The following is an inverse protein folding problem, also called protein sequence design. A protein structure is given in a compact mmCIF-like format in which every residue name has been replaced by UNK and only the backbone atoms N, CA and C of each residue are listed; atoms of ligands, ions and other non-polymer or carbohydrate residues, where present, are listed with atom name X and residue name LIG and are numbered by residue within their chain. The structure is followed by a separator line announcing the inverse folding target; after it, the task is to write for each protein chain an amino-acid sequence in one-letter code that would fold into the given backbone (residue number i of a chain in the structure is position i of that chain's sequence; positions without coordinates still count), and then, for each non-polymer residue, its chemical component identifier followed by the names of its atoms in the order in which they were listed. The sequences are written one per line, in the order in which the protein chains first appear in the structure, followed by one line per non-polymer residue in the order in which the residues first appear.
data_IF_176425121806
#
_entry.id   IF_176425121806
#
_cell.length_a   1.000
_cell.length_b   1.000
_cell.length_c   1.000
_cell.angle_alpha   90.00
_cell.angle_beta   90.00
_cell.angle_gamma   90.00
#
_symmetry.space_group_name_H-M   'P 1'
#
loop_
_entity.id
_entity.type
_entity.pdbx_description
1 polymer ?
#
# COMPACT_ATOMS: atom_id res chain seq x y z
N UNK A 1 26.57 -14.45 -42.34
CA UNK A 1 25.23 -13.60 -42.83
C UNK A 1 25.72 -12.09 -42.82
N UNK A 2 25.60 -11.26 -42.97
CA UNK A 2 26.20 -10.21 -42.86
C UNK A 2 25.45 -9.23 -42.25
N UNK A 3 26.04 -8.56 -41.40
CA UNK A 3 24.95 -7.41 -39.84
C UNK A 3 24.71 -5.96 -40.87
N UNK A 4 23.22 -5.90 -41.13
CA UNK A 4 23.16 -4.43 -41.82
C UNK A 4 23.05 -3.65 -40.59
N UNK A 5 23.19 -2.96 -40.47
CA UNK A 5 23.48 -1.67 -40.13
C UNK A 5 22.39 -0.61 -40.19
N UNK A 6 21.54 -0.20 -39.24
CA UNK A 6 20.63 0.91 -39.84
C UNK A 6 21.68 2.30 -38.93
N UNK A 7 21.91 3.10 -40.02
CA UNK A 7 22.03 4.28 -39.50
C UNK A 7 21.37 5.53 -38.94
N UNK A 8 21.80 5.71 -37.96
CA UNK A 8 21.05 6.83 -37.33
C UNK A 8 20.68 8.49 -38.04
N UNK A 9 19.16 8.98 -38.36
CA UNK A 9 19.35 10.36 -38.91
C UNK A 9 18.98 11.26 -38.08
N UNK A 10 20.26 11.96 -37.83
CA UNK A 10 19.75 13.31 -36.55
C UNK A 10 19.22 14.27 -37.87
N UNK A 11 17.86 14.95 -37.33
CA UNK A 11 17.48 15.59 -38.09
C UNK A 11 17.75 17.20 -37.20
N UNK A 12 18.72 17.90 -37.44
CA UNK A 12 19.44 19.17 -37.25
C UNK A 12 18.36 20.27 -37.31
N UNK A 13 17.81 20.95 -36.24
CA UNK A 13 16.63 22.21 -36.12
C UNK A 13 17.74 23.31 -36.41
N UNK A 14 17.16 24.00 -36.89
CA UNK A 14 17.68 25.53 -37.09
C UNK A 14 17.53 26.26 -35.83
N UNK A 15 18.41 27.36 -35.91
CA UNK A 15 18.32 27.93 -34.54
C UNK A 15 17.92 29.49 -34.89
N UNK A 16 16.65 30.46 -35.02
CA UNK A 16 16.56 31.19 -35.34
C UNK A 16 16.71 32.06 -34.01
N UNK A 17 18.03 32.61 -34.39
CA UNK A 17 17.90 34.24 -33.29
C UNK A 17 17.23 35.54 -33.90
N UNK A 18 16.22 36.47 -32.94
CA UNK A 18 15.65 37.41 -33.51
C UNK A 18 15.68 38.35 -32.24
N UNK A 19 16.92 39.26 -32.47
CA UNK A 19 17.47 40.39 -31.75
C UNK A 19 16.15 41.46 -32.08
N UNK A 20 15.36 41.91 -30.69
CA UNK A 20 14.62 42.55 -30.93
C UNK A 20 14.86 43.79 -29.29
N UNK A 21 15.66 44.84 -29.99
CA UNK A 21 16.11 45.72 -28.89
C UNK A 21 14.41 46.78 -28.95
N UNK A 22 13.37 46.76 -28.31
CA UNK A 22 12.51 47.51 -27.56
C UNK A 22 12.83 48.38 -26.12
N UNK A 23 13.20 49.59 -27.03
CA UNK A 23 12.78 50.90 -25.28
C UNK A 23 11.63 50.92 -24.96
N UNK A 24 11.08 50.27 -23.47
CA UNK A 24 10.15 50.80 -22.65
C UNK A 24 10.79 51.51 -21.70
N UNK A 25 9.47 52.49 -21.53
CA UNK A 25 9.91 53.12 -20.05
C UNK A 25 9.63 52.42 -18.80
N UNK A 26 10.50 53.19 -17.94
CA UNK A 26 10.08 52.98 -16.61
C UNK A 26 9.28 53.31 -15.62
N UNK A 27 8.68 52.74 -15.48
CA UNK A 27 7.41 53.27 -14.44
C UNK A 27 7.16 52.86 -13.57
N UNK A 28 7.81 52.48 -12.10
CA UNK A 28 7.87 51.81 -11.11
C UNK A 28 6.24 51.28 -10.57
N UNK A 29 5.69 50.16 -11.05
CA UNK A 29 4.66 49.62 -10.64
C UNK A 29 5.31 49.09 -9.01
N UNK A 30 3.96 49.67 -8.17
CA UNK A 30 3.94 49.42 -6.88
C UNK A 30 4.74 47.65 -6.57
N UNK A 31 5.05 46.69 -6.57
CA UNK A 31 5.29 45.47 -5.89
C UNK A 31 4.55 45.11 -5.27
N UNK A 32 3.57 44.16 -6.33
CA UNK A 32 2.41 43.72 -5.04
C UNK A 32 3.07 42.64 -4.25
N UNK A 33 2.22 42.33 -3.06
CA UNK A 33 2.89 41.52 -2.03
C UNK A 33 3.12 39.96 -2.91
N UNK A 34 4.09 39.26 -3.01
CA UNK A 34 3.84 37.98 -3.73
C UNK A 34 3.38 37.56 -2.42
N UNK A 35 2.59 36.99 -2.24
CA UNK A 35 1.40 36.09 -0.87
C UNK A 35 2.21 34.64 -1.44
N UNK A 36 2.78 34.41 -0.46
CA UNK A 36 3.57 32.85 -0.51
C UNK A 36 2.25 32.28 -0.28
N UNK A 37 1.07 31.62 -0.95
CA UNK A 37 0.22 31.13 -0.63
C UNK A 37 0.90 29.83 0.56
N UNK A 38 0.06 30.14 1.89
CA UNK A 38 0.24 29.34 2.94
C UNK A 38 -0.02 27.92 2.70
N UNK A 39 1.30 26.70 2.54
CA UNK A 39 0.93 25.37 2.19
C UNK A 39 -0.84 25.35 2.78
N UNK A 40 -1.22 25.06 1.89
CA UNK A 40 -3.21 24.28 2.25
C UNK A 40 -2.94 23.54 3.06
N UNK A 41 -2.89 23.28 4.04
CA UNK A 41 -3.37 22.62 5.21
C UNK A 41 -4.31 21.53 4.80
N UNK A 42 -4.24 20.42 4.47
CA UNK A 42 -4.88 19.52 3.75
C UNK A 42 -6.16 19.33 5.10
N UNK A 43 -6.99 20.16 4.92
CA UNK A 43 -8.60 20.05 5.78
C UNK A 43 -8.32 18.90 5.88
N UNK A 44 -8.30 18.37 7.21
CA UNK A 44 -8.77 17.03 7.74
C UNK A 44 -9.86 16.69 8.07
N UNK A 45 -10.23 16.14 6.74
CA UNK A 45 -11.70 15.12 6.36
C UNK A 45 -11.73 14.70 7.47
N UNK A 46 -12.75 14.83 8.26
CA UNK A 46 -13.37 14.87 9.81
C UNK A 46 -12.76 13.04 9.64
N UNK A 47 -12.26 12.79 10.99
CA UNK A 47 -11.04 11.34 11.25
C UNK A 47 -11.72 10.08 10.75
N UNK A 48 -11.66 10.17 9.59
CA UNK A 48 -12.06 8.44 8.92
C UNK A 48 -10.54 7.72 9.00
N UNK A 49 -11.41 6.60 9.48
CA UNK A 49 -10.30 5.24 9.80
C UNK A 49 -9.32 5.10 8.18
N UNK A 50 -8.32 5.11 7.85
CA UNK A 50 -7.38 4.78 6.39
C UNK A 50 -8.40 3.48 6.29
N UNK A 51 -8.61 3.09 5.14
CA UNK A 51 -9.43 2.10 4.09
C UNK A 51 -9.10 1.83 2.75
N UNK A 52 -8.74 0.37 2.54
CA UNK A 52 -8.52 -0.02 0.97
C UNK A 52 -9.99 -0.31 0.26
N UNK A 53 -10.56 -0.34 -0.49
CA UNK A 53 -11.87 -1.30 -0.91
C UNK A 53 -11.75 -1.88 -2.29
N UNK A 54 -12.26 -2.89 -2.57
CA UNK A 54 -11.96 -3.05 -4.46
C UNK A 54 -13.09 -4.43 -4.73
N UNK A 55 -13.92 -4.45 -5.76
CA UNK A 55 -14.12 -5.72 -6.32
C UNK A 55 -13.60 -5.55 -7.91
N UNK A 56 -12.40 -6.42 -8.42
CA UNK A 56 -12.30 -5.77 -9.58
C UNK A 56 -11.94 -6.83 -10.46
N UNK A 57 -12.12 -7.07 -11.76
CA UNK A 57 -10.81 -8.03 -12.51
C UNK A 57 -9.80 -7.04 -13.10
N UNK A 58 -8.41 -7.43 -13.10
CA UNK A 58 -7.31 -7.09 -13.96
C UNK A 58 -6.93 -7.54 -15.29
N UNK A 59 -6.15 -6.95 -15.93
CA UNK A 59 -5.13 -7.43 -16.80
C UNK A 59 -4.11 -8.06 -16.49
N UNK A 60 -3.16 -9.38 -16.69
CA UNK A 60 -1.95 -9.20 -16.52
C UNK A 60 -1.48 -9.84 -17.37
N UNK A 61 -0.28 -9.05 -18.00
CA UNK A 61 0.65 -9.21 -19.59
C UNK A 61 0.80 -10.45 -19.41
N UNK A 62 1.74 -11.42 -18.66
CA UNK A 62 2.03 -12.44 -18.56
C UNK A 62 0.93 -13.79 -18.65
N UNK A 63 -0.30 -13.63 -17.95
CA UNK A 63 -1.27 -14.20 -18.45
C UNK A 63 -2.85 -13.87 -19.52
N UNK A 64 -2.54 -13.09 -20.34
CA UNK A 64 -3.70 -12.25 -20.81
C UNK A 64 -5.17 -12.94 -20.95
N UNK A 65 -4.66 -14.25 -21.42
CA UNK A 65 -6.38 -15.11 -21.57
C UNK A 65 -6.70 -15.56 -20.04
N UNK A 66 -6.32 -15.01 -18.89
CA UNK A 66 -6.66 -15.74 -18.03
C UNK A 66 -7.62 -14.42 -17.08
N UNK A 67 -8.57 -14.66 -16.25
CA UNK A 67 -9.25 -13.73 -15.36
C UNK A 67 -8.89 -14.14 -14.16
N UNK A 68 -8.56 -13.18 -14.01
CA UNK A 68 -7.43 -12.71 -12.10
C UNK A 68 -8.86 -11.61 -11.85
N UNK A 69 -9.30 -12.01 -10.45
CA UNK A 69 -10.43 -11.17 -9.94
C UNK A 69 -9.77 -11.12 -7.95
N UNK A 70 -10.10 -9.81 -7.96
CA UNK A 70 -9.92 -9.36 -6.05
C UNK A 70 -11.25 -8.46 -5.81
N UNK A 71 -11.46 -9.39 -4.77
CA UNK A 71 -12.47 -8.44 -3.84
C UNK A 71 -11.56 -8.40 -2.26
N UNK A 72 -11.39 -7.03 -2.09
CA UNK A 72 -11.03 -6.95 -0.27
C UNK A 72 -11.61 -5.66 0.18
N UNK A 73 -11.80 -5.86 1.37
CA UNK A 73 -12.01 -4.47 2.45
C UNK A 73 -11.07 -4.28 3.46
N UNK A 74 -10.29 -3.71 3.58
CA UNK A 74 -8.58 -3.37 4.04
C UNK A 74 -9.09 -2.49 5.07
N UNK A 75 -9.12 -2.37 6.56
CA UNK A 75 -9.47 -1.06 7.64
C UNK A 75 -8.47 -1.36 8.77
N UNK A 76 -7.64 0.20 8.94
CA UNK A 76 -6.82 0.59 9.73
C UNK A 76 -7.63 0.15 11.27
N UNK A 77 -6.74 -0.48 11.46
CA UNK A 77 -7.50 -0.92 13.39
C UNK A 77 -5.75 -0.66 14.06
N UNK A 78 -5.28 0.54 14.38
CA UNK A 78 -3.92 0.67 14.46
C UNK A 78 -3.83 0.13 16.42
N UNK A 79 -2.58 -0.47 16.41
CA UNK A 79 -2.05 -0.62 17.81
C UNK A 79 -3.09 -1.84 18.58
N UNK A 80 -4.00 -2.64 17.38
CA UNK A 80 -5.13 -3.82 17.84
C UNK A 80 -4.74 -4.86 17.99
N UNK A 81 -3.30 -5.34 17.39
CA UNK A 81 -2.53 -6.67 17.69
C UNK A 81 -1.56 -6.94 18.26
N UNK A 82 -1.08 -7.48 19.52
CA UNK A 82 0.47 -7.25 20.04
C UNK A 82 1.07 -8.23 19.25
N UNK A 83 2.26 -7.71 18.68
CA UNK A 83 3.23 -8.61 18.29
C UNK A 83 4.29 -9.36 19.75
N UNK A 84 5.34 -10.21 19.40
CA UNK A 84 6.15 -10.28 20.11
C UNK A 84 6.88 -8.56 20.18
N UNK A 85 7.70 -8.28 20.88
CA UNK A 85 8.30 -7.27 21.41
C UNK A 85 7.46 -6.52 20.96
N UNK A 86 6.48 -6.17 20.31
CA UNK A 86 5.72 -5.13 20.32
C UNK A 86 4.25 -4.80 21.28
N UNK A 87 4.06 -5.08 22.25
CA UNK A 87 2.87 -5.23 23.41
C UNK A 87 1.53 -4.59 22.64
N UNK A 88 1.77 -3.31 22.04
CA UNK A 88 0.92 -2.85 21.70
C UNK A 88 0.68 -2.57 19.67
N UNK A 89 1.10 -3.45 19.76
CA UNK A 89 0.92 -3.63 18.01
C UNK A 89 1.60 -2.07 17.54
N UNK A 90 0.96 -2.60 16.17
CA UNK A 90 1.57 -1.02 15.07
C UNK A 90 0.42 -0.09 14.95
N UNK A 91 1.19 0.59 14.53
CA UNK A 91 0.04 1.88 13.80
C UNK A 91 -0.46 1.66 12.54
N UNK A 92 0.21 0.59 11.72
CA UNK A 92 -0.47 0.49 10.56
C UNK A 92 -1.02 -1.07 10.56
N UNK A 93 -1.70 -1.48 11.90
CA UNK A 93 -1.94 -2.78 12.30
C UNK A 93 -3.66 -2.16 11.68
N UNK A 94 -4.14 -3.86 11.22
CA UNK A 94 -5.65 -3.40 9.76
C UNK A 94 -6.11 -4.58 10.15
N UNK A 95 -7.41 -5.02 10.12
CA UNK A 95 -8.42 -5.86 9.60
C UNK A 95 -9.29 -5.89 8.26
N UNK A 96 -9.86 -6.78 8.37
CA UNK A 96 -10.05 -6.87 7.06
C UNK A 96 -9.98 -8.68 6.52
N UNK A 97 -10.81 -8.14 4.84
CA UNK A 97 -10.02 -10.13 4.16
C UNK A 97 -10.46 -9.56 2.69
N UNK A 98 -9.14 -10.57 2.10
CA UNK A 98 -9.14 -10.63 0.55
C UNK A 98 -9.69 -12.07 -0.01
N UNK A 99 -10.46 -11.85 -1.04
CA UNK A 99 -10.53 -12.93 -1.79
C UNK A 99 -10.29 -12.73 -3.40
N UNK A 100 -9.43 -13.51 -3.65
CA UNK A 100 -8.71 -13.67 -5.10
C UNK A 100 -9.07 -15.10 -5.08
N UNK A 101 -9.30 -15.00 -6.57
CA UNK A 101 -9.47 -15.85 -8.21
C UNK A 101 -8.88 -16.01 -8.95
N UNK A 102 -8.46 -16.85 -9.57
CA UNK A 102 -7.79 -16.58 -11.08
C UNK A 102 -7.96 -18.03 -11.72
N UNK A 103 -8.94 -17.52 -12.67
CA UNK A 103 -9.22 -18.44 -13.11
C UNK A 103 -8.08 -18.84 -14.87
N UNK A 104 -7.40 -20.32 -15.43
CA UNK A 104 -6.60 -20.08 -16.09
C UNK A 104 -7.54 -20.55 -17.25
N UNK A 105 -7.49 -19.72 -18.34
CA UNK A 105 -8.00 -20.07 -20.27
C UNK A 105 -7.40 -21.78 -20.11
N UNK A 106 -6.28 -21.84 -20.39
CA UNK A 106 -5.44 -22.72 -20.94
C UNK A 106 -5.80 -23.96 -20.39
N UNK A 107 -6.38 -24.37 -19.11
CA UNK A 107 -6.01 -25.77 -18.28
C UNK A 107 -7.96 -25.89 -17.99
N UNK A 108 -8.79 -24.80 -18.02
CA UNK A 108 -10.11 -24.57 -17.77
C UNK A 108 -10.29 -24.43 -15.76
N UNK A 109 -9.23 -24.38 -15.06
CA UNK A 109 -8.99 -24.49 -13.78
C UNK A 109 -9.14 -23.03 -13.20
N UNK A 110 -9.43 -23.19 -11.87
CA UNK A 110 -9.64 -22.03 -11.08
C UNK A 110 -9.09 -22.03 -9.64
N UNK A 111 -8.33 -21.30 -9.73
CA UNK A 111 -7.63 -21.22 -8.22
C UNK A 111 -8.10 -20.31 -7.49
N UNK A 112 -8.06 -20.39 -5.99
CA UNK A 112 -8.86 -19.19 -5.38
C UNK A 112 -7.76 -19.23 -4.23
N UNK A 113 -7.99 -18.30 -3.31
CA UNK A 113 -6.77 -17.77 -1.90
C UNK A 113 -8.07 -16.80 -1.49
N UNK A 114 -8.39 -17.22 0.09
CA UNK A 114 -8.69 -15.97 1.39
C UNK A 114 -7.38 -15.48 2.13
N UNK A 115 -7.83 -14.73 2.95
CA UNK A 115 -6.99 -14.29 3.59
C UNK A 115 -7.50 -13.11 4.48
N UNK A 116 -6.75 -13.06 5.80
CA UNK A 116 -6.91 -11.75 6.87
C UNK A 116 -6.19 -11.20 6.22
N UNK A 117 -6.33 -9.66 6.37
CA UNK A 117 -5.79 -8.32 6.31
C UNK A 117 -5.08 -8.47 7.49
N UNK A 118 -3.57 -8.11 7.67
CA UNK A 118 -2.89 -7.64 8.87
C UNK A 118 -2.44 -6.42 8.95
N UNK A 119 -2.40 -6.05 7.81
CA UNK A 119 -1.46 -4.30 7.83
C UNK A 119 -1.95 -3.78 6.59
N UNK A 120 -2.00 -2.29 6.94
CA UNK A 120 -2.40 -1.46 5.51
C UNK A 120 -1.98 0.27 6.10
N UNK A 121 -1.40 0.74 4.89
CA UNK A 121 -0.91 1.84 4.98
C UNK A 121 -1.76 2.33 3.57
N UNK A 122 -2.04 3.63 3.83
CA UNK A 122 -2.40 4.63 2.73
C UNK A 122 -1.68 5.76 2.48
N UNK A 123 -1.42 6.25 1.09
CA UNK A 123 -0.88 7.85 0.96
C UNK A 123 -1.54 8.33 -0.39
N UNK A 124 -2.29 9.63 0.01
CA UNK A 124 -3.28 10.51 -0.81
C UNK A 124 -4.39 9.37 -1.52
N UNK A 125 -4.07 8.87 -3.07
CA UNK A 125 -4.62 7.52 -3.51
C UNK A 125 -4.88 6.64 -3.55
N UNK A 126 -3.19 5.84 -2.84
CA UNK A 126 -2.72 4.85 -2.90
C UNK A 126 -2.19 3.79 -1.68
N UNK A 127 -3.02 2.77 -1.55
CA UNK A 127 -2.76 1.79 -0.37
C UNK A 127 -1.90 0.93 -0.44
N UNK A 128 -1.14 0.41 0.39
CA UNK A 128 -0.38 -0.79 0.82
C UNK A 128 -0.99 -1.97 1.49
N UNK A 129 -1.22 -2.90 1.73
CA UNK A 129 -2.01 -3.58 2.77
C UNK A 129 -1.27 -4.89 2.13
N UNK A 130 -1.37 -5.92 3.28
CA UNK A 130 -1.08 -7.62 3.49
C UNK A 130 -1.95 -8.31 4.41
N UNK A 131 -2.09 -9.56 3.74
CA UNK A 131 -3.40 -10.37 4.23
C UNK A 131 -2.29 -11.85 4.62
N UNK A 132 -2.91 -12.59 5.61
CA UNK A 132 -2.40 -13.94 5.70
C UNK A 132 -3.04 -14.57 5.09
N UNK A 133 -2.99 -15.81 4.58
CA UNK A 133 -3.80 -16.75 3.47
C UNK A 133 -4.46 -17.45 4.31
N UNK A 134 -5.60 -18.37 4.78
CA UNK A 134 -6.64 -18.64 5.70
C UNK A 134 -6.93 -19.81 5.06
N UNK A 135 -6.94 -19.82 3.59
CA UNK A 135 -8.23 -20.51 2.87
C UNK A 135 -7.79 -20.40 1.46
N UNK A 136 -7.34 -22.01 1.01
CA UNK A 136 -7.31 -22.18 -0.60
C UNK A 136 -7.77 -23.13 -0.90
N UNK A 137 -7.80 -23.14 -2.68
CA UNK A 137 -8.18 -24.58 -3.22
C UNK A 137 -6.90 -25.36 -3.08
N UNK A 138 -7.17 -26.73 -3.28
CA UNK A 138 -5.78 -27.72 -3.35
C UNK A 138 -4.35 -27.36 -4.16
N UNK A 139 -4.61 -26.75 -4.98
CA UNK A 139 -3.64 -26.64 -5.84
C UNK A 139 -3.30 -24.94 -5.72
N UNK A 140 -3.62 -24.40 -4.68
CA UNK A 140 -2.94 -23.54 -4.01
C UNK A 140 -2.77 -23.24 -2.33
N UNK A 141 -3.06 -24.70 -1.97
CA UNK A 141 -2.60 -25.05 -0.42
C UNK A 141 -1.36 -24.37 0.09
N UNK A 142 -0.19 -24.65 -0.65
CA UNK A 142 1.09 -24.35 0.18
C UNK A 142 1.08 -22.61 0.21
N UNK A 143 -0.10 -21.75 -0.25
CA UNK A 143 -0.16 -20.44 0.13
C UNK A 143 -0.61 -20.05 1.66
N UNK A 144 -1.37 -21.38 2.12
CA UNK A 144 -1.92 -20.67 3.49
C UNK A 144 -1.24 -20.46 4.89
N UNK A 145 -1.24 -19.54 5.81
CA UNK A 145 -0.33 -18.91 6.34
C UNK A 145 1.12 -18.00 5.76
N UNK A 146 1.18 -17.86 4.44
CA UNK A 146 1.77 -16.63 3.70
C UNK A 146 1.06 -15.55 3.57
N UNK A 147 1.64 -14.59 3.68
CA UNK A 147 0.89 -13.21 3.00
C UNK A 147 1.15 -12.61 1.94
N UNK A 148 0.25 -12.87 1.43
CA UNK A 148 -0.13 -11.69 0.40
C UNK A 148 0.25 -10.19 0.33
N UNK A 149 0.77 -10.03 -0.30
CA UNK A 149 0.61 -7.95 -0.23
C UNK A 149 0.70 -7.62 -1.22
N UNK A 150 -0.38 -6.45 -1.20
CA UNK A 150 -1.40 -5.70 -2.25
C UNK A 150 -0.52 -4.28 -2.21
N UNK A 151 -0.72 -3.56 -3.47
CA UNK A 151 -0.75 -2.39 -3.43
C UNK A 151 -1.97 -1.98 -4.37
N UNK A 152 -2.24 -1.03 -4.21
CA UNK A 152 -3.52 -0.21 -4.91
C UNK A 152 -3.44 1.24 -5.51
N UNK A 153 -3.95 1.54 -6.50
CA UNK A 153 -3.96 2.59 -6.80
C UNK A 153 -5.32 3.18 -7.18
N UNK A 154 -6.17 3.83 -6.77
CA UNK A 154 -7.28 4.91 -7.06
C UNK A 154 -7.28 5.58 -7.93
N UNK A 155 -7.37 5.63 -9.06
CA UNK A 155 -7.21 7.05 -9.95
C UNK A 155 -8.51 7.05 -10.86
N UNK A 156 -9.54 6.05 -10.47
CA UNK A 156 -10.52 6.40 -11.43
C UNK A 156 -10.73 5.44 -12.39
N UNK A 157 -12.31 5.23 -12.71
CA UNK A 157 -12.62 4.80 -14.22
C UNK A 157 -11.76 4.08 -15.11
N UNK A 158 -10.37 4.59 -15.45
CA UNK A 158 -9.84 3.96 -16.28
C UNK A 158 -7.97 4.48 -16.05
N UNK A 159 -7.59 4.45 -15.15
CA UNK A 159 -6.51 4.68 -13.87
C UNK A 159 -6.12 3.76 -12.97
N UNK A 160 -7.04 2.92 -12.11
CA UNK A 160 -6.98 1.94 -11.38
C UNK A 160 -6.06 1.07 -11.64
N UNK A 161 -5.16 0.81 -10.64
CA UNK A 161 -4.26 0.14 -10.62
C UNK A 161 -4.16 -0.92 -9.56
N UNK A 162 -3.56 -2.43 -9.49
CA UNK A 162 -3.14 -2.98 -8.67
C UNK A 162 -2.08 -3.51 -8.48
N UNK A 163 -0.90 -3.91 -7.55
CA UNK A 163 0.22 -4.95 -7.84
C UNK A 163 0.06 -5.99 -6.01
N UNK A 164 0.29 -7.19 -6.68
CA UNK A 164 0.16 -7.98 -6.00
C UNK A 164 1.86 -8.95 -6.30
N UNK A 165 2.12 -9.81 -4.61
CA UNK A 165 3.64 -9.93 -4.71
C UNK A 165 3.75 -11.56 -5.24
N UNK A 166 2.70 -11.96 -5.33
CA UNK A 166 3.12 -13.96 -5.91
C UNK A 166 3.52 -13.45 -7.20
N UNK A 167 3.57 -12.78 -8.17
CA UNK A 167 4.06 -12.89 -9.45
C UNK A 167 5.20 -11.82 -9.98
N UNK A 168 5.82 -11.16 -8.98
CA UNK A 168 7.01 -10.26 -9.31
C UNK A 168 7.60 -10.40 -8.25
N UNK A 169 7.82 -10.85 -7.35
CA UNK A 169 8.20 -10.82 -5.74
C UNK A 169 9.03 -12.17 -5.81
N UNK A 170 10.50 -12.11 -6.08
CA UNK A 170 11.13 -13.24 -6.41
C UNK A 170 12.87 -12.74 -5.70
N UNK A 171 13.19 -14.24 -4.97
CA UNK A 171 14.38 -14.07 -3.91
C UNK A 171 15.40 -15.17 -4.55
N UNK A 172 16.72 -15.47 -3.97
CA UNK A 172 17.50 -16.54 -5.17
C UNK A 172 17.77 -17.38 -3.81
N UNK A 173 17.45 -18.49 -3.97
CA UNK A 173 17.90 -19.46 -2.36
C UNK A 173 19.45 -19.73 -2.35
N UNK A 174 19.59 -20.83 -1.66
CA UNK A 174 20.60 -21.17 -1.11
C UNK A 174 21.53 -21.52 -2.58
N UNK A 175 20.66 -22.64 -3.42
CA UNK A 175 20.89 -23.31 -4.43
C UNK A 175 20.74 -22.67 -5.56
N UNK A 176 20.83 -20.84 -5.42
CA UNK A 176 20.75 -20.44 -6.98
C UNK A 176 19.28 -20.24 -7.64
N UNK A 177 18.55 -20.92 -6.83
CA UNK A 177 17.05 -20.59 -7.44
C UNK A 177 16.01 -19.48 -7.31
N UNK A 178 15.14 -19.56 -8.38
CA UNK A 178 14.25 -18.13 -7.85
C UNK A 178 13.07 -19.17 -7.40
N UNK A 179 13.43 -18.40 -5.88
CA UNK A 179 11.93 -18.82 -5.06
C UNK A 179 11.28 -17.39 -4.73
N UNK A 180 9.82 -17.89 -4.40
CA UNK A 180 8.75 -16.73 -4.12
C UNK A 180 9.12 -15.97 -2.40
N UNK A 181 9.41 -14.89 -3.05
CA UNK A 181 10.24 -14.29 -1.40
C UNK A 181 9.06 -14.06 -0.49
N UNK A 182 9.51 -13.85 1.29
CA UNK A 182 8.91 -13.79 1.91
C UNK A 182 8.05 -12.51 2.26
N UNK A 183 6.94 -12.48 2.29
CA UNK A 183 6.70 -10.71 2.12
C UNK A 183 6.26 -10.26 3.38
N UNK A 184 6.93 -8.99 3.83
CA UNK A 184 7.00 -8.45 4.89
C UNK A 184 5.28 -7.66 5.46
N UNK A 185 4.92 -7.37 6.27
CA UNK A 185 4.19 -6.55 6.88
C UNK A 185 3.97 -5.07 5.80
N UNK A 186 2.92 -4.61 5.43
CA UNK A 186 2.95 -3.69 4.34
C UNK A 186 3.94 -3.45 3.32
N UNK A 187 4.37 -5.05 2.82
CA UNK A 187 4.70 -4.82 1.94
C UNK A 187 3.96 -5.45 0.45
N UNK A 188 4.44 -4.55 -0.75
CA UNK A 188 3.48 -4.88 -2.08
C UNK A 188 4.66 -4.40 -3.02
N UNK A 189 4.74 -5.11 -4.13
CA UNK A 189 5.17 -4.09 -5.37
C UNK A 189 4.80 -3.02 -5.89
N UNK A 190 4.75 -2.25 -6.90
CA UNK A 190 4.18 -0.93 -7.21
C UNK A 190 2.89 -1.77 -8.07
N UNK A 191 1.79 -0.29 -7.97
CA UNK A 191 0.11 -1.26 -8.65
C UNK A 191 0.68 -0.99 -10.39
N UNK A 192 1.29 -2.12 -10.46
CA UNK A 192 1.61 -2.44 -12.06
C UNK A 192 0.38 -2.84 -12.81
N UNK A 193 -0.65 -3.82 -12.50
CA UNK A 193 -1.80 -4.36 -13.11
C UNK A 193 -2.85 -3.59 -13.34
N UNK A 194 -3.69 -3.05 -14.93
CA UNK A 194 -4.54 -2.19 -14.57
C UNK A 194 -6.00 -3.07 -14.30
N UNK A 195 -6.49 -2.42 -13.74
CA UNK A 195 -8.22 -2.53 -13.56
C UNK A 195 -8.49 -2.40 -14.74
N UNK A 196 -9.60 -3.77 -15.48
CA UNK A 196 -10.50 -3.30 -16.55
C UNK A 196 -11.67 -3.66 -16.56
N UNK A 197 -12.24 -4.06 -15.14
CA UNK A 197 -13.48 -4.06 -14.46
C UNK A 197 -13.26 -3.84 -13.31
N UNK A 198 -14.62 -3.25 -12.72
CA UNK A 198 -14.74 -3.14 -11.45
C UNK A 198 -14.28 -2.16 -10.81
N UNK A 199 -14.03 -1.45 -9.49
CA UNK A 199 -13.85 -0.04 -9.19
C UNK A 199 -12.82 -0.24 -7.67
N UNK A 200 -12.03 0.61 -7.62
CA UNK A 200 -11.28 0.81 -5.99
C UNK A 200 -11.62 1.68 -5.66
N UNK A 201 -11.28 2.29 -4.16
CA UNK A 201 -11.32 2.95 -2.99
C UNK A 201 -10.63 3.06 -2.28
N UNK A 202 -9.94 4.28 -2.14
CA UNK A 202 -8.87 4.59 -1.06
C UNK A 202 -9.04 5.46 -0.37
N UNK A 203 -9.41 5.61 0.66
CA UNK A 203 -9.49 6.28 2.05
C UNK A 203 -8.31 6.86 2.69
N UNK A 204 -7.59 7.66 2.43
CA UNK A 204 -6.19 8.21 3.39
C UNK A 204 -6.42 8.35 4.85
N UNK A 205 -6.00 8.30 5.68
CA UNK A 205 -5.64 8.76 6.81
C UNK A 205 -4.39 8.44 7.61
N UNK A 206 -3.58 9.85 7.95
CA UNK A 206 -2.42 9.39 8.45
C UNK A 206 -2.50 8.12 9.82
N UNK A 207 -0.92 8.14 9.99
CA UNK A 207 -1.36 7.34 10.95
C UNK A 207 -1.37 7.65 12.42
N UNK A 208 -1.47 7.18 13.34
CA UNK A 208 -2.05 8.15 14.82
C UNK A 208 -0.48 7.89 15.44
N UNK A 209 -0.21 8.51 16.29
CA UNK A 209 1.11 8.86 17.39
C UNK A 209 0.70 7.39 18.27
N UNK A 210 2.26 7.03 18.74
CA UNK A 210 2.21 6.07 19.69
C UNK A 210 1.25 6.33 20.71
N UNK A 211 0.36 5.42 21.29
CA UNK A 211 -0.79 5.94 22.60
C UNK A 211 0.76 6.17 23.96
N UNK A 212 -0.30 6.24 24.78
CA UNK A 212 0.60 7.06 25.78
C UNK A 212 1.10 5.64 26.44
N UNK A 213 2.47 6.48 27.55
CA UNK A 213 2.83 5.04 28.52
C UNK A 213 1.76 4.87 29.47
N UNK A 214 1.60 3.60 29.26
CA UNK A 214 0.71 2.86 30.30
C UNK A 214 1.16 3.16 31.71
N UNK A 215 0.17 3.82 32.50
CA UNK A 215 0.60 4.17 33.81
C UNK A 215 0.52 3.19 34.80
N UNK A 216 1.68 2.98 35.22
CA UNK A 216 2.10 1.91 36.36
C UNK A 216 0.49 1.68 37.16
N UNK A 217 -0.39 0.49 37.44
CA UNK A 217 -1.20 0.50 38.55
C UNK A 217 -0.61 1.16 39.54
N UNK A 218 -1.36 1.90 40.52
CA UNK A 218 -0.97 2.62 41.28
C UNK A 218 -0.51 2.12 42.53
N UNK A 219 1.02 1.92 43.37
CA UNK A 219 1.27 0.90 44.56
C UNK A 219 0.12 0.80 45.38
N UNK A 220 -0.68 -0.60 45.49
CA UNK A 220 -1.31 -0.74 46.52
C UNK A 220 -0.65 -0.38 48.11
N UNK A 221 -1.62 0.37 47.95
CA UNK A 221 -1.17 0.99 49.76
C UNK A 221 -0.84 -0.28 50.57
N UNK A 222 0.05 -0.78 50.57
CA UNK A 222 0.38 -1.71 51.80
C UNK A 222 -0.28 -1.31 53.11
N UNK A 223 -0.62 -2.72 53.08
CA UNK A 223 -1.81 -2.77 54.30
C UNK A 223 -0.75 -2.26 55.64
N UNK A 224 -1.00 -1.30 56.50
CA UNK A 224 -0.22 -0.89 57.69
C UNK A 224 -0.33 -1.94 58.97
N UNK A 225 0.81 -2.55 59.33
CA UNK A 225 1.50 -2.87 60.05
C UNK A 225 -0.15 -3.31 61.31
N UNK A 226 -0.59 -3.84 61.68
CA UNK A 226 -1.42 -4.03 62.40
C UNK A 226 -0.67 -4.10 64.12
N UNK A 227 -0.65 -2.45 64.54
CA UNK A 227 -0.38 -2.84 65.98
C UNK A 227 -0.70 -3.61 67.06
N UNK A 228 0.11 -4.97 67.03
CA UNK A 228 0.12 -5.77 68.32
C UNK A 228 -0.30 -4.91 69.46
N UNK A 229 -1.21 -4.80 69.74
CA UNK A 229 -1.39 -4.37 71.30
C UNK A 229 -0.46 -5.66 72.52
N UNK A 230 0.44 -5.28 72.64
CA UNK A 230 0.87 -5.90 73.99
C UNK A 230 0.09 -5.96 75.13
N UNK A 231 -0.81 -6.97 75.59
CA UNK A 231 -1.42 -7.04 77.11
C UNK A 231 -0.29 -7.80 77.94
N UNK A 232 -0.17 -7.80 79.58
CA UNK A 232 0.25 -8.23 80.62
C UNK A 232 0.12 -9.83 80.80
#
# INVERSE_FOLDING_TARGET
MPVTAVRAGLRRVPALTATAVLATLYCPAPASPVSYAAPRTHQTSAAGTARAKGAVRIFYTYAPDDEIRFTFDARAAPYSRPQPGLPRGMPTDARGSIDITHRMTHTGRTSRIKGDVDCLITGGRTATFTAVVTEATPDAADWIGKRSGISVLDSGRRGDRLGFSWAVDFETDAQGQAVQANVGTCMAPAPFAPVTDGGLAVHHAELPPPPPPRQAPAPRLADSPRRTAGGT
#
